data_IF_618172275840
#
_entry.id   IF_618172275840
#
_cell.length_a   1.000
_cell.length_b   1.000
_cell.length_c   1.000
_cell.angle_alpha   90.00
_cell.angle_beta   90.00
_cell.angle_gamma   90.00
#
_symmetry.space_group_name_H-M   'P 1'
#
loop_
_entity.id
_entity.type
_entity.pdbx_description
1 polymer ?
#
# COMPACT_ATOMS: atom_id res chain seq x y z
N UNK A 1 -26.07 2.49 -9.50
CA UNK A 1 -25.13 3.44 -8.99
C UNK A 1 -23.85 2.86 -9.59
N UNK A 2 -22.38 3.89 -9.82
CA UNK A 2 -21.41 3.54 -10.24
C UNK A 2 -20.78 2.46 -9.50
N UNK A 3 -20.13 1.50 -10.23
CA UNK A 3 -19.40 0.56 -9.40
C UNK A 3 -18.30 0.22 -10.13
N UNK A 4 -16.95 0.22 -9.68
CA UNK A 4 -15.48 0.02 -10.27
C UNK A 4 -14.68 0.91 -9.07
N UNK A 5 -13.73 0.80 -9.89
CA UNK A 5 -11.79 1.00 -9.15
C UNK A 5 -11.27 2.31 -10.15
N UNK A 6 -10.93 3.68 -10.03
CA UNK A 6 -10.10 4.56 -10.80
C UNK A 6 -8.85 4.39 -9.79
N UNK A 7 -7.50 4.61 -10.89
CA UNK A 7 -6.53 4.43 -10.01
C UNK A 7 -6.06 6.26 -10.69
N UNK A 8 -5.60 6.54 -9.76
CA UNK A 8 -5.50 8.04 -9.51
C UNK A 8 -4.03 8.53 -9.35
N UNK A 9 -3.31 9.25 -10.45
CA UNK A 9 -2.06 9.92 -9.72
C UNK A 9 -2.28 11.14 -8.81
N UNK A 10 -2.13 10.52 -7.74
CA UNK A 10 -2.46 11.89 -6.86
C UNK A 10 -1.57 13.07 -6.68
N UNK A 11 -1.59 14.54 -7.13
CA UNK A 11 -0.68 15.45 -6.58
C UNK A 11 -0.72 15.31 -5.23
N UNK A 12 0.54 16.14 -5.71
CA UNK A 12 1.14 17.08 -4.11
C UNK A 12 -0.25 18.16 -3.83
N UNK A 13 -0.37 18.14 -2.08
CA UNK A 13 -1.58 19.31 -1.59
C UNK A 13 -2.64 18.23 -1.63
N UNK A 14 -2.78 17.51 -2.13
CA UNK A 14 -4.34 16.72 -1.75
C UNK A 14 -4.25 15.57 -0.44
N UNK A 15 -5.23 16.16 0.17
CA UNK A 15 -4.97 14.87 1.27
C UNK A 15 -6.00 13.64 1.32
N UNK A 16 -5.42 12.33 1.55
CA UNK A 16 -5.11 11.15 1.61
C UNK A 16 -5.08 10.56 2.73
N UNK A 17 -5.16 9.20 3.68
CA UNK A 17 -3.87 8.59 4.28
C UNK A 17 -2.68 9.35 4.30
N UNK A 18 -2.33 9.17 3.55
CA UNK A 18 -0.77 9.36 3.04
C UNK A 18 -0.67 10.83 2.89
N UNK A 19 -0.83 12.09 3.50
CA UNK A 19 -0.57 13.21 2.82
C UNK A 19 0.19 13.87 2.11
N UNK A 20 1.30 13.26 2.57
CA UNK A 20 2.54 13.15 2.03
C UNK A 20 2.91 12.56 0.61
N UNK A 21 2.34 11.51 0.56
CA UNK A 21 2.92 10.42 -0.36
C UNK A 21 1.92 11.22 -1.74
N UNK A 22 2.33 11.44 -2.69
CA UNK A 22 2.05 11.04 -4.49
C UNK A 22 1.53 10.11 -4.90
N UNK A 23 1.59 10.40 -6.47
CA UNK A 23 1.56 9.33 -7.37
C UNK A 23 0.51 8.31 -6.70
N UNK A 24 0.09 6.90 -7.30
CA UNK A 24 -0.70 5.30 -7.31
C UNK A 24 -1.24 5.98 -6.24
N UNK A 25 -2.77 6.36 -6.44
CA UNK A 25 -3.52 6.06 -5.41
C UNK A 25 -5.22 5.22 -5.84
N UNK A 26 -5.22 3.88 -5.71
CA UNK A 26 -6.59 3.20 -6.17
C UNK A 26 -7.72 4.00 -4.97
N UNK A 27 -8.61 4.42 -5.53
CA UNK A 27 -10.33 5.00 -5.32
C UNK A 27 -11.47 3.81 -5.86
N UNK A 28 -11.97 3.27 -4.54
CA UNK A 28 -13.30 2.55 -5.18
C UNK A 28 -14.57 3.30 -4.52
N UNK A 29 -15.11 2.91 -5.41
CA UNK A 29 -16.69 3.63 -5.96
C UNK A 29 -17.80 2.50 -5.67
N UNK A 30 -18.36 2.69 -5.24
CA UNK A 30 -19.99 1.90 -4.81
C UNK A 30 -19.53 0.51 -4.56
N UNK A 31 -20.16 -0.19 -4.51
CA UNK A 31 -19.61 -2.16 -4.23
C UNK A 31 -18.00 -2.03 -4.66
N UNK A 32 -17.23 -1.97 -5.25
CA UNK A 32 -16.05 -2.09 -5.37
C UNK A 32 -15.26 -1.99 -3.86
N UNK A 33 -15.83 -0.94 -3.10
CA UNK A 33 -15.53 -0.96 -1.53
C UNK A 33 -15.58 -2.21 -0.84
N UNK A 34 -15.79 -3.02 -1.24
CA UNK A 34 -16.02 -4.36 -0.27
C UNK A 34 -14.43 -4.94 -0.73
N UNK A 35 -13.66 -4.55 -2.02
CA UNK A 35 -12.12 -5.03 -2.76
C UNK A 35 -11.02 -4.25 -1.63
N UNK A 36 -11.16 -3.01 -0.94
CA UNK A 36 -10.54 -2.07 0.15
C UNK A 36 -9.26 -3.17 0.46
N UNK A 37 -9.90 -3.80 1.78
CA UNK A 37 -9.23 -5.06 2.31
C UNK A 37 -8.20 -5.66 2.00
N UNK A 38 -7.86 -6.16 0.46
CA UNK A 38 -7.43 -6.64 -0.14
C UNK A 38 -6.45 -5.59 -0.89
N UNK A 39 -6.71 -4.86 -1.18
CA UNK A 39 -5.62 -3.38 -1.77
C UNK A 39 -4.57 -3.13 -0.58
N UNK A 40 -5.33 -3.02 0.50
CA UNK A 40 -4.78 -2.68 2.22
C UNK A 40 -3.58 -3.64 2.30
N UNK A 41 -3.89 -5.17 1.81
CA UNK A 41 -2.59 -5.72 2.01
C UNK A 41 -2.08 -6.18 1.12
N UNK A 42 -1.62 -5.51 0.02
CA UNK A 42 -0.87 -5.77 -1.10
C UNK A 42 -0.02 -4.81 -0.54
N UNK A 43 1.12 -5.63 -1.81
CA UNK A 43 2.44 -4.61 -1.46
C UNK A 43 2.91 -3.49 -2.09
N UNK A 44 3.56 -2.81 -1.97
CA UNK A 44 3.50 -1.16 -2.36
C UNK A 44 4.75 -0.80 -2.36
N UNK A 45 5.13 -0.18 -3.57
CA UNK A 45 6.59 0.33 -4.49
C UNK A 45 6.29 2.10 -4.05
N UNK A 46 7.45 2.35 -3.31
CA UNK A 46 7.34 3.84 -3.20
C UNK A 46 9.25 4.20 -3.73
N UNK A 47 9.20 5.62 -4.36
CA UNK A 47 10.26 6.52 -4.85
C UNK A 47 10.11 7.44 -3.26
N UNK A 48 11.61 7.22 -2.76
CA UNK A 48 11.23 7.95 -1.19
C UNK A 48 12.82 8.70 -1.29
N UNK A 49 12.42 9.89 -1.20
CA UNK A 49 13.81 11.12 -1.19
C UNK A 49 14.66 11.41 0.11
N UNK A 50 15.65 10.50 0.78
CA UNK A 50 16.06 10.91 1.50
C UNK A 50 17.06 11.72 2.02
N UNK A 51 17.07 12.61 2.93
CA UNK A 51 17.93 13.31 3.24
C UNK A 51 18.96 13.25 4.29
N UNK A 52 20.35 13.13 3.92
CA UNK A 52 21.48 12.65 5.10
C UNK A 52 22.03 14.33 6.14
N UNK A 53 22.30 14.22 7.10
CA UNK A 53 22.65 15.23 8.21
C UNK A 53 21.79 16.25 8.72
N UNK A 54 20.53 15.75 8.88
CA UNK A 54 19.08 16.12 9.48
C UNK A 54 18.47 15.03 10.41
N UNK A 55 17.67 15.46 11.40
CA UNK A 55 17.21 14.90 12.13
C UNK A 55 15.53 15.72 12.46
N UNK A 56 14.68 15.08 12.69
CA UNK A 56 13.04 15.87 12.69
C UNK A 56 12.35 15.32 13.40
N UNK A 57 11.42 15.83 14.38
CA UNK A 57 10.83 15.31 15.04
C UNK A 57 9.19 14.19 14.19
N UNK A 58 9.35 14.56 12.81
CA UNK A 58 8.35 13.88 11.96
C UNK A 58 8.93 13.28 11.58
N UNK A 59 10.29 12.65 11.23
CA UNK A 59 10.98 11.92 9.94
C UNK A 59 11.13 12.53 9.05
N UNK A 60 10.45 13.17 8.61
CA UNK A 60 10.55 13.80 7.21
C UNK A 60 10.84 15.60 7.37
N UNK A 61 10.93 16.04 6.03
CA UNK A 61 10.98 17.53 6.20
C UNK A 61 10.27 18.57 6.40
N UNK A 62 8.87 18.22 6.76
CA UNK A 62 7.93 19.18 7.22
C UNK A 62 7.77 19.04 8.61
N UNK A 63 8.60 18.61 9.91
CA UNK A 63 8.80 18.17 10.88
C UNK A 63 10.21 19.43 11.84
N UNK A 64 10.09 19.81 12.71
CA UNK A 64 10.54 20.84 13.45
C UNK A 64 12.01 19.79 13.74
N UNK A 65 13.46 20.81 13.25
CA UNK A 65 14.52 20.33 13.04
C UNK A 65 15.02 20.00 14.69
N UNK A 66 15.28 18.56 15.14
CA UNK A 66 15.74 18.52 16.14
C UNK A 66 17.84 18.05 16.01
N UNK A 67 18.31 17.92 15.32
CA UNK A 67 19.48 17.43 14.91
C UNK A 67 20.06 17.96 13.49
N UNK A 68 21.07 18.70 13.60
CA UNK A 68 21.83 18.66 12.35
C UNK A 68 23.03 17.85 12.39
N UNK A 69 23.98 17.11 11.41
CA UNK A 69 25.08 16.60 11.46
C UNK A 69 25.72 17.17 9.72
N UNK A 70 27.20 17.24 9.80
CA UNK A 70 28.04 16.80 8.99
C UNK A 70 28.00 15.80 8.27
N UNK A 71 27.63 15.43 6.50
CA UNK A 71 27.80 14.52 6.12
C UNK A 71 29.39 14.24 5.37
N UNK A 72 29.58 13.48 5.94
CA UNK A 72 30.74 12.31 5.57
C UNK A 72 30.76 11.53 4.99
N UNK A 73 29.76 10.44 4.52
CA UNK A 73 29.36 9.29 4.15
C UNK A 73 29.53 9.56 2.50
N UNK A 74 29.68 8.83 1.90
CA UNK A 74 29.67 8.99 0.29
C UNK A 74 28.76 8.14 0.24
N UNK A 75 28.13 7.83 -1.76
CA UNK A 75 27.58 6.93 -2.17
C UNK A 75 27.60 5.98 -2.12
N UNK A 76 28.78 5.30 -2.02
CA UNK A 76 29.19 3.93 -1.95
C UNK A 76 28.89 3.36 0.16
N UNK A 77 28.95 4.32 0.66
CA UNK A 77 28.82 3.64 2.52
C UNK A 77 27.32 3.84 2.52
N UNK A 78 26.49 4.67 1.83
CA UNK A 78 25.19 4.48 1.59
C UNK A 78 24.65 3.78 0.64
N UNK A 79 24.98 2.84 -0.05
CA UNK A 79 24.87 1.28 -0.66
C UNK A 79 25.07 0.24 -0.01
N UNK A 80 26.34 0.29 0.84
CA UNK A 80 26.28 -0.66 1.49
C UNK A 80 25.58 -0.64 2.32
N UNK A 81 25.07 0.16 3.32
CA UNK A 81 24.22 0.21 4.39
C UNK A 81 22.75 -0.68 4.28
N UNK A 82 22.19 -0.66 3.12
CA UNK A 82 21.13 -0.77 2.70
C UNK A 82 20.60 -2.28 2.60
N UNK A 83 21.48 -3.57 2.28
CA UNK A 83 21.20 -4.50 2.64
C UNK A 83 21.08 -4.95 4.00
N UNK A 84 21.24 -3.94 5.46
CA UNK A 84 20.94 -4.22 6.69
C UNK A 84 19.45 -4.09 6.89
N UNK A 85 18.77 -3.49 5.52
CA UNK A 85 17.38 -2.76 5.70
C UNK A 85 16.12 -3.64 4.95
N UNK A 86 17.20 -5.07 4.42
CA UNK A 86 16.16 -6.01 3.39
C UNK A 86 15.95 -7.07 3.95
N UNK A 87 14.78 -7.38 3.66
CA UNK A 87 14.38 -8.44 3.99
C UNK A 87 12.56 -8.43 5.26
N UNK A 88 12.89 -8.97 6.10
CA UNK A 88 12.12 -9.20 7.59
C UNK A 88 12.45 -8.31 8.27
N UNK A 89 12.30 -7.17 8.84
CA UNK A 89 12.60 -5.74 10.02
C UNK A 89 11.70 -5.58 10.90
N UNK A 90 12.32 -5.15 12.15
CA UNK A 90 11.34 -4.69 13.60
C UNK A 90 11.36 -3.11 12.90
N UNK A 91 10.47 -2.90 13.23
CA UNK A 91 10.50 -1.20 12.66
C UNK A 91 9.79 -0.65 13.87
N UNK A 92 9.63 0.27 14.69
CA UNK A 92 9.30 0.88 15.60
C UNK A 92 8.36 2.22 14.67
N UNK A 93 6.99 2.21 15.00
CA UNK A 93 6.51 3.08 14.13
C UNK A 93 6.32 5.10 14.40
N UNK A 94 6.39 5.92 14.05
CA UNK A 94 7.18 7.16 14.54
C UNK A 94 5.48 7.75 15.23
N UNK A 95 5.93 8.51 15.80
CA UNK A 95 5.04 9.27 17.14
C UNK A 95 3.77 9.89 16.13
N UNK A 96 4.27 10.60 14.97
CA UNK A 96 3.28 11.08 13.83
C UNK A 96 2.71 10.61 13.20
N UNK A 97 2.03 9.26 13.63
CA UNK A 97 1.23 8.43 12.67
C UNK A 97 -0.25 8.06 13.07
N UNK A 98 -1.00 7.42 12.16
CA UNK A 98 -2.85 6.97 12.41
C UNK A 98 -2.71 6.16 13.57
N UNK A 99 -1.87 5.43 14.19
CA UNK A 99 -1.97 4.21 15.05
C UNK A 99 -2.57 4.76 16.60
N UNK A 100 -3.57 4.09 16.68
CA UNK A 100 -4.39 4.00 18.05
C UNK A 100 -3.55 3.10 19.17
N UNK A 101 -2.95 3.76 19.88
CA UNK A 101 -2.78 3.33 21.61
C UNK A 101 -3.70 3.72 22.60
N UNK A 102 -4.35 2.37 23.48
CA UNK A 102 -5.42 2.86 24.31
C UNK A 102 -6.64 3.83 23.39
N UNK A 103 -6.87 3.74 22.03
CA UNK A 103 -8.27 4.01 21.76
C UNK A 103 -7.32 5.72 21.14
N UNK A 104 -6.24 6.44 21.67
CA UNK A 104 -5.84 7.38 21.09
C UNK A 104 -4.90 7.61 19.91
N UNK A 105 -4.80 8.19 18.90
CA UNK A 105 -4.03 8.30 18.02
C UNK A 105 -2.53 8.51 18.18
N UNK A 106 -1.48 8.12 17.53
CA UNK A 106 -0.14 8.39 18.64
C UNK A 106 -0.06 9.74 17.73
N UNK A 107 -0.37 10.77 16.65
CA UNK A 107 -0.37 11.91 16.16
C UNK A 107 -0.75 12.50 17.11
N UNK A 108 -2.14 12.97 18.16
CA UNK A 108 -2.73 13.82 18.90
C UNK A 108 -2.35 13.83 20.09
N UNK A 109 -1.42 12.63 20.55
CA UNK A 109 0.05 12.77 21.79
C UNK A 109 0.96 13.27 21.29
N UNK A 110 1.47 13.45 20.27
CA UNK A 110 2.52 13.94 19.66
C UNK A 110 2.76 15.35 19.67
N UNK A 111 0.90 15.60 19.19
CA UNK A 111 0.99 17.19 19.22
C UNK A 111 0.84 17.84 20.64
N UNK A 112 0.31 17.34 21.67
CA UNK A 112 -0.06 17.63 23.63
C UNK A 112 1.97 17.16 24.08
N UNK A 113 2.66 16.88 22.98
CA UNK A 113 4.35 16.61 23.69
C UNK A 113 4.24 15.55 24.23
N UNK A 114 3.48 14.39 24.00
CA UNK A 114 3.10 13.09 24.64
C UNK A 114 3.81 12.01 23.84
N UNK A 115 5.01 11.46 24.14
CA UNK A 115 5.93 10.82 23.84
C UNK A 115 5.29 9.21 24.44
N UNK A 116 4.80 8.24 24.24
CA UNK A 116 4.73 6.46 24.42
C UNK A 116 5.24 5.90 23.77
N UNK A 117 5.65 4.79 24.41
CA UNK A 117 6.21 3.55 24.45
C UNK A 117 5.72 2.73 23.21
N UNK A 118 6.61 2.53 21.94
CA UNK A 118 5.67 1.78 20.72
C UNK A 118 6.22 0.65 20.31
N UNK A 119 5.55 -0.25 20.68
CA UNK A 119 6.23 -1.86 20.06
C UNK A 119 6.67 -2.09 18.73
N UNK A 120 7.82 -2.96 18.26
CA UNK A 120 8.08 -3.03 17.38
C UNK A 120 7.29 -3.38 16.37
N UNK A 121 6.82 -3.18 14.94
CA UNK A 121 6.22 -4.08 14.68
C UNK A 121 7.01 -5.07 13.34
N UNK A 122 6.35 -6.01 12.84
CA UNK A 122 7.30 -6.78 11.98
C UNK A 122 6.67 -6.08 10.50
N UNK A 123 7.74 -5.82 9.66
CA UNK A 123 7.59 -5.42 8.79
C UNK A 123 8.30 -6.42 7.18
N UNK A 124 8.12 -6.49 5.87
CA UNK A 124 9.14 -7.22 5.29
C UNK A 124 9.74 -5.85 3.51
N UNK A 125 10.93 -5.39 3.51
CA UNK A 125 11.14 -5.07 2.62
C UNK A 125 11.52 -5.85 1.59
N UNK A 126 10.99 -5.78 0.71
CA UNK A 126 11.02 -6.82 -0.28
C UNK A 126 12.40 -6.50 -1.38
N UNK A 127 12.55 -4.77 -1.63
CA UNK A 127 13.66 -4.31 -2.61
C UNK A 127 13.91 -3.11 -2.09
N UNK A 128 14.99 -2.94 -1.72
CA UNK A 128 15.41 -1.37 -1.34
C UNK A 128 17.29 -0.97 -2.32
N UNK A 129 16.83 -0.32 -3.16
CA UNK A 129 17.87 0.13 -4.24
C UNK A 129 17.96 1.97 -4.20
N UNK A 130 19.08 2.23 -4.16
CA UNK A 130 19.69 3.52 -4.85
C UNK A 130 19.88 3.98 -5.99
N UNK A 131 18.67 5.01 -6.38
CA UNK A 131 18.39 5.44 -7.57
C UNK A 131 19.53 6.35 -8.02
N UNK A 132 19.35 7.48 -6.97
CA UNK A 132 20.32 8.75 -7.67
C UNK A 132 20.57 9.17 -6.27
N UNK A 133 21.85 9.85 -7.14
CA UNK A 133 22.16 11.08 -6.01
C UNK A 133 21.63 12.74 -6.18
N UNK A 134 20.42 13.16 -5.62
CA UNK A 134 20.38 14.37 -5.80
C UNK A 134 21.12 15.61 -5.78
N UNK A 135 21.94 15.12 -4.46
CA UNK A 135 22.43 16.76 -4.00
C UNK A 135 23.53 15.68 -3.31
N UNK A 136 25.07 16.21 -2.57
CA UNK A 136 25.96 15.74 -1.88
C UNK A 136 25.40 15.33 -0.56
N UNK A 137 23.73 15.70 -0.16
CA UNK A 137 23.05 15.10 0.90
C UNK A 137 21.70 14.47 0.85
N UNK A 138 21.04 14.53 -0.95
CA UNK A 138 20.11 13.97 -1.11
C UNK A 138 20.36 12.53 -1.91
N UNK A 139 19.43 11.97 -1.47
CA UNK A 139 19.45 10.72 -2.18
C UNK A 139 17.76 10.27 -2.43
N UNK A 140 17.72 9.56 -3.79
CA UNK A 140 16.48 9.14 -4.38
C UNK A 140 16.31 7.13 -4.21
N UNK A 141 15.57 6.59 -3.20
CA UNK A 141 15.35 5.12 -2.86
C UNK A 141 14.10 4.70 -3.49
N UNK A 142 14.70 4.13 -4.11
CA UNK A 142 12.89 3.00 -4.88
C UNK A 142 13.27 1.62 -3.35
N UNK A 143 11.54 1.42 -3.19
CA UNK A 143 11.53 0.58 -1.66
C UNK A 143 9.96 -0.15 -2.35
N UNK A 144 10.18 -1.51 -2.29
CA UNK A 144 8.96 -2.26 -2.38
C UNK A 144 9.07 -3.01 -1.15
N UNK A 145 7.60 -2.55 -0.49
CA UNK A 145 7.53 -3.29 0.98
C UNK A 145 6.07 -3.89 1.34
N UNK A 146 6.02 -4.47 2.35
CA UNK A 146 5.12 -4.91 3.19
C UNK A 146 4.30 -3.57 3.71
N UNK A 147 2.31 -4.12 3.25
CA UNK A 147 1.75 -3.23 4.39
C UNK A 147 2.42 -2.41 5.67
N UNK A 148 2.42 -1.39 6.26
CA UNK A 148 2.59 -0.91 7.41
C UNK A 148 4.12 -0.76 7.46
N UNK A 149 5.13 -0.35 6.35
CA UNK A 149 5.84 0.02 6.29
C UNK A 149 6.14 1.82 6.22
N UNK A 150 6.35 2.31 7.40
CA UNK A 150 7.03 3.89 7.19
C UNK A 150 7.97 3.90 6.83
N UNK A 151 8.22 4.59 5.48
CA UNK A 151 9.04 5.16 4.44
C UNK A 151 10.15 6.17 5.06
N UNK A 152 9.54 7.17 6.26
CA UNK A 152 10.10 8.01 7.03
C UNK A 152 11.19 7.49 8.27
N UNK A 153 10.40 6.43 8.82
CA UNK A 153 11.07 5.86 9.92
C UNK A 153 12.82 5.36 8.99
N UNK A 154 12.19 4.64 8.30
CA UNK A 154 13.52 3.62 7.29
C UNK A 154 14.38 4.65 6.91
N UNK A 155 13.95 5.68 6.53
CA UNK A 155 14.74 7.42 5.99
C UNK A 155 15.46 7.48 7.23
N UNK A 156 14.98 7.59 8.75
CA UNK A 156 15.71 8.05 9.73
C UNK A 156 16.87 6.87 10.26
N UNK A 157 16.14 5.42 10.23
CA UNK A 157 16.92 4.82 10.41
C UNK A 157 17.96 4.30 9.55
N UNK A 158 18.31 4.13 8.54
CA UNK A 158 19.12 4.62 7.59
C UNK A 158 20.25 5.60 7.92
N UNK A 159 19.86 6.86 8.39
CA UNK A 159 20.65 7.59 8.49
C UNK A 159 21.56 7.88 9.75
N UNK A 160 20.94 7.00 11.11
CA UNK A 160 21.07 6.63 12.17
C UNK A 160 22.45 5.44 11.82
N UNK A 161 22.22 4.64 10.97
CA UNK A 161 22.85 3.40 10.72
C UNK A 161 24.37 4.05 10.05
N UNK A 162 24.35 4.95 9.64
CA UNK A 162 25.42 6.14 8.93
C UNK A 162 26.44 6.86 9.71
N UNK A 163 25.39 7.28 11.28
CA UNK A 163 25.98 7.95 12.36
C UNK A 163 25.80 9.54 12.09
N UNK A 164 25.39 9.75 10.95
CA UNK A 164 24.98 11.36 10.06
C UNK A 164 23.60 11.73 10.17
N UNK A 165 22.64 10.96 10.72
CA UNK A 165 20.83 10.99 10.86
C UNK A 165 20.82 11.08 9.45
N UNK A 166 19.28 11.05 9.11
CA UNK A 166 18.85 11.00 8.23
C UNK A 166 17.24 11.24 8.12
N UNK A 167 16.63 12.14 7.42
CA UNK A 167 15.39 12.62 7.24
C UNK A 167 14.18 12.13 5.88
N UNK A 168 13.21 12.29 5.53
CA UNK A 168 12.67 12.07 4.20
C UNK A 168 12.40 13.26 3.80
N UNK A 169 12.14 13.61 2.54
CA UNK A 169 12.39 14.95 2.18
C UNK A 169 11.37 14.58 1.26
N UNK A 170 10.99 13.52 0.25
CA UNK A 170 9.90 13.41 -0.51
C UNK A 170 9.48 12.23 -0.67
N UNK A 171 8.17 11.78 -1.21
CA UNK A 171 7.38 10.11 -1.19
C UNK A 171 6.27 10.53 -1.98
N UNK A 172 6.84 9.39 -3.73
CA UNK A 172 5.88 8.85 -4.60
C UNK A 172 5.96 7.91 -4.35
N UNK A 173 4.50 7.00 -4.57
CA UNK A 173 4.16 6.33 -4.48
C UNK A 173 3.94 5.56 -6.28
N UNK A 174 4.68 4.53 -6.27
CA UNK A 174 4.86 3.78 -7.57
C UNK A 174 3.63 3.05 -7.96
N UNK A 175 3.59 1.99 -7.12
CA UNK A 175 2.84 0.95 -7.14
C UNK A 175 2.02 0.86 -5.77
N UNK A 176 0.43 0.43 -6.19
CA UNK A 176 -0.06 -0.09 -5.16
C UNK A 176 -1.17 -1.50 -5.07
N UNK A 177 -1.19 -1.87 -4.79
CA UNK A 177 -2.06 -3.25 -4.96
C UNK A 177 -2.29 -3.68 -6.69
N UNK A 178 -1.02 -4.52 -7.26
CA UNK A 178 -0.53 -4.24 -8.24
C UNK A 178 -0.97 -3.05 -9.22
N UNK A 179 -1.45 -1.92 -9.17
CA UNK A 179 -1.59 -0.83 -9.83
C UNK A 179 -0.49 0.15 -9.84
N UNK A 180 0.06 0.07 -11.06
CA UNK A 180 1.20 1.29 -11.34
C UNK A 180 1.09 2.60 -11.90
N UNK A 181 2.06 3.27 -11.88
CA UNK A 181 1.66 5.14 -12.52
C UNK A 181 1.38 4.53 -13.74
N UNK A 182 1.53 4.13 -14.96
CA UNK A 182 1.30 4.00 -16.15
C UNK A 182 -0.29 3.47 -16.05
N UNK A 183 -1.24 2.98 -15.06
CA UNK A 183 -2.29 3.14 -15.28
C UNK A 183 -3.13 3.80 -14.43
N UNK A 184 -2.56 5.03 -14.07
CA UNK A 184 -3.09 6.37 -13.39
C UNK A 184 -3.34 6.90 -14.16
N UNK A 185 -5.00 7.80 -14.30
CA UNK A 185 -4.81 9.07 -14.38
C UNK A 185 -5.05 10.32 -13.67
N UNK A 186 -4.86 11.74 -13.68
CA UNK A 186 -4.79 12.88 -13.59
C UNK A 186 -6.44 12.84 -12.71
N UNK A 187 -6.54 14.11 -11.70
CA UNK A 187 -7.82 14.54 -11.33
C UNK A 187 -8.15 14.85 -12.85
N UNK A 188 -7.67 16.18 -13.28
CA UNK A 188 -8.20 16.47 -14.71
C UNK A 188 -9.33 15.50 -15.01
N UNK A 189 -8.28 14.66 -15.42
CA UNK A 189 -8.86 12.90 -16.30
C UNK A 189 -10.87 12.58 -16.16
N UNK A 190 -10.37 12.61 -14.64
CA UNK A 190 -11.55 12.29 -13.53
C UNK A 190 -12.29 13.33 -13.60
N UNK A 191 -12.19 14.12 -13.46
CA UNK A 191 -13.29 15.00 -13.58
C UNK A 191 -14.15 15.25 -15.30
N UNK A 192 -13.39 15.30 -16.21
CA UNK A 192 -13.72 15.17 -17.15
C UNK A 192 -14.21 13.88 -18.06
N UNK A 193 -13.89 12.77 -17.56
CA UNK A 193 -14.81 11.34 -17.85
C UNK A 193 -15.50 10.58 -17.04
N UNK A 194 -15.07 11.31 -16.07
CA UNK A 194 -15.41 10.36 -14.68
C UNK A 194 -16.19 9.04 -14.25
N UNK A 195 -17.31 8.43 -14.75
CA UNK A 195 -17.50 6.77 -14.50
C UNK A 195 -17.23 6.15 -15.94
N UNK A 196 -16.47 6.44 -17.05
CA UNK A 196 -15.77 5.92 -17.98
C UNK A 196 -14.02 5.78 -16.98
N UNK A 197 -13.65 6.08 -16.56
CA UNK A 197 -12.33 5.61 -16.24
C UNK A 197 -12.47 4.16 -14.83
N UNK A 198 -13.79 3.92 -14.90
CA UNK A 198 -13.97 2.63 -13.58
C UNK A 198 -13.85 1.23 -14.08
N UNK A 199 -12.81 0.41 -13.36
CA UNK A 199 -12.58 -0.06 -14.48
C UNK A 199 -13.32 -1.47 -13.49
N UNK A 200 -13.76 -2.35 -13.81
CA UNK A 200 -14.24 -3.67 -13.16
C UNK A 200 -13.32 -4.34 -11.95
N UNK A 201 -13.68 -4.01 -10.60
CA UNK A 201 -13.13 -4.59 -9.40
C UNK A 201 -12.50 -6.12 -9.29
N UNK A 202 -13.68 -6.83 -10.80
CA UNK A 202 -12.77 -8.50 -10.97
C UNK A 202 -11.13 -7.94 -11.78
N UNK A 203 -10.89 -6.60 -11.78
CA UNK A 203 -9.56 -6.67 -12.47
C UNK A 203 -8.18 -6.86 -10.99
N UNK A 204 -8.82 -6.49 -9.85
CA UNK A 204 -7.76 -6.60 -8.98
C UNK A 204 -7.36 -8.62 -8.83
N UNK A 205 -8.31 -9.05 -9.23
CA UNK A 205 -8.05 -10.49 -9.30
C UNK A 205 -8.00 -11.40 -10.47
N UNK A 206 -7.19 -10.93 -11.06
CA UNK A 206 -7.12 -11.70 -12.48
C UNK A 206 -5.88 -12.58 -12.54
N UNK A 207 -4.82 -12.69 -11.72
CA UNK A 207 -4.06 -13.19 -11.19
C UNK A 207 -4.57 -14.86 -10.68
N UNK A 208 -5.93 -14.46 -10.35
CA UNK A 208 -6.32 -15.70 -9.86
C UNK A 208 -7.03 -16.48 -11.12
N UNK A 209 -7.29 -17.92 -10.73
CA UNK A 209 -8.04 -18.62 -12.11
C UNK A 209 -9.67 -18.37 -12.21
N UNK A 210 -10.67 -18.41 -13.42
CA UNK A 210 -11.75 -18.07 -13.67
C UNK A 210 -12.37 -19.69 -13.37
N UNK A 211 -13.63 -19.66 -12.15
CA UNK A 211 -14.56 -20.89 -12.84
C UNK A 211 -15.98 -20.15 -12.81
N UNK A 212 -16.43 -20.74 -14.28
CA UNK A 212 -18.05 -20.70 -13.75
C UNK A 212 -18.96 -21.19 -13.79
N UNK A 213 -19.90 -20.84 -13.03
CA UNK A 213 -20.79 -21.74 -12.42
C UNK A 213 -21.77 -22.73 -13.41
N UNK A 214 -21.85 -24.04 -13.50
CA UNK A 214 -22.46 -24.88 -14.42
C UNK A 214 -23.63 -24.91 -14.44
N UNK A 215 -24.67 -24.56 -13.42
CA UNK A 215 -26.23 -24.09 -12.83
C UNK A 215 -26.60 -23.30 -12.25
N UNK A 216 -27.86 -22.46 -12.93
CA UNK A 216 -28.39 -21.83 -11.81
C UNK A 216 -28.75 -22.39 -10.56
N UNK A 217 -28.71 -23.15 -10.14
CA UNK A 217 -29.00 -23.40 -8.68
C UNK A 217 -27.44 -23.36 -7.60
N UNK A 218 -26.95 -23.85 -8.45
CA UNK A 218 -25.38 -23.34 -7.84
C UNK A 218 -25.09 -21.61 -7.72
N UNK A 219 -25.43 -21.41 -8.74
CA UNK A 219 -25.42 -19.58 -8.59
C UNK A 219 -26.31 -19.05 -7.18
N UNK A 220 -27.41 -19.61 -7.30
CA UNK A 220 -28.14 -19.40 -6.47
C UNK A 220 -28.17 -19.13 -5.30
N UNK A 221 -27.33 -20.57 -4.88
CA UNK A 221 -26.12 -21.05 -3.91
C UNK A 221 -25.36 -19.96 -3.25
N UNK A 222 -24.42 -19.46 -3.96
CA UNK A 222 -23.57 -18.66 -3.78
C UNK A 222 -23.68 -17.42 -3.59
N UNK A 223 -24.71 -16.98 -4.57
CA UNK A 223 -25.35 -15.62 -4.12
C UNK A 223 -25.74 -15.48 -2.93
N UNK A 224 -26.46 -16.83 -2.39
CA UNK A 224 -26.58 -16.59 -0.85
C UNK A 224 -25.81 -16.97 0.04
N UNK A 225 -24.67 -16.94 -0.28
CA UNK A 225 -23.72 -17.12 0.70
C UNK A 225 -23.47 -18.63 0.94
N UNK A 226 -23.52 -19.53 0.62
CA UNK A 226 -24.01 -21.14 1.11
C UNK A 226 -22.65 -21.80 -0.31
N UNK A 227 -22.02 -22.55 0.73
CA UNK A 227 -20.79 -23.03 0.03
C UNK A 227 -21.54 -24.12 -1.27
N UNK A 228 -20.61 -24.64 -2.16
CA UNK A 228 -21.35 -25.53 -2.67
C UNK A 228 -20.37 -26.57 -3.28
N UNK A 229 -20.93 -27.85 -3.75
CA UNK A 229 -19.69 -29.15 -4.19
C UNK A 229 -19.02 -28.71 -5.20
N UNK A 230 -17.84 -28.78 -5.54
CA UNK A 230 -16.68 -28.97 -6.77
C UNK A 230 -16.06 -30.00 -6.80
N UNK A 231 -15.95 -30.80 -6.96
CA UNK A 231 -15.07 -31.94 -6.57
C UNK A 231 -14.11 -32.04 -8.30
N UNK A 232 -14.38 -31.27 -9.30
CA UNK A 232 -13.45 -30.71 -9.87
C UNK A 232 -13.03 -30.15 -9.90
N UNK A 233 -12.89 -29.40 -8.77
CA UNK A 233 -11.88 -27.65 -8.80
C UNK A 233 -10.71 -27.61 -7.61
N UNK A 234 -9.30 -28.00 -8.33
CA UNK A 234 -7.87 -28.02 -7.09
C UNK A 234 -8.28 -26.99 -6.21
N UNK A 235 -7.53 -26.86 -4.85
CA UNK A 235 -7.64 -26.38 -3.67
C UNK A 235 -6.82 -25.11 -4.30
N UNK A 236 -7.51 -23.92 -4.11
CA UNK A 236 -6.93 -22.87 -4.28
C UNK A 236 -8.17 -21.76 -4.55
N UNK A 237 -7.94 -20.55 -4.57
CA UNK A 237 -8.68 -18.93 -4.50
C UNK A 237 -9.27 -18.84 -6.48
N UNK A 238 -10.18 -18.79 -6.63
CA UNK A 238 -10.81 -18.45 -8.01
C UNK A 238 -11.83 -17.14 -7.76
N UNK A 239 -11.86 -16.88 -8.73
CA UNK A 239 -13.05 -16.01 -9.48
C UNK A 239 -13.82 -16.75 -9.85
N UNK A 240 -15.16 -16.22 -9.24
CA UNK A 240 -16.15 -16.88 -9.77
C UNK A 240 -17.22 -16.04 -10.70
N UNK A 241 -17.47 -16.63 -11.66
CA UNK A 241 -18.52 -16.33 -12.79
C UNK A 241 -20.06 -17.17 -12.53
N UNK A 242 -21.56 -16.20 -12.72
CA UNK A 242 -22.16 -16.52 -13.14
C UNK A 242 -22.37 -16.87 -14.10
N UNK A 243 -23.74 -17.98 -14.80
CA UNK A 243 -23.79 -18.36 -15.96
C UNK A 243 -23.58 -17.15 -17.35
N UNK A 244 -24.06 -16.09 -16.68
CA UNK A 244 -24.32 -15.20 -17.91
C UNK A 244 -22.71 -14.46 -17.95
N UNK A 245 -21.45 -14.65 -17.39
CA UNK A 245 -20.37 -14.12 -17.36
C UNK A 245 -20.09 -12.94 -16.20
N UNK A 246 -21.22 -12.92 -15.48
CA UNK A 246 -21.21 -11.64 -14.45
C UNK A 246 -20.10 -12.12 -12.86
N UNK A 247 -19.46 -11.35 -12.73
CA UNK A 247 -18.35 -11.82 -11.63
C UNK A 247 -19.21 -11.60 -10.36
N UNK A 248 -18.84 -13.07 -9.75
CA UNK A 248 -20.28 -12.79 -8.54
C UNK A 248 -19.02 -12.55 -7.19
N UNK A 249 -18.23 -13.59 -7.03
CA UNK A 249 -17.30 -13.16 -6.38
C UNK A 249 -15.97 -14.03 -5.95
N UNK A 250 -14.95 -13.67 -5.28
CA UNK A 250 -13.72 -14.32 -5.13
C UNK A 250 -14.32 -15.96 -3.95
N UNK A 251 -13.64 -16.69 -4.08
CA UNK A 251 -13.87 -18.39 -3.53
C UNK A 251 -12.78 -18.85 -3.50
N UNK A 252 -13.07 -19.46 -2.30
CA UNK A 252 -11.48 -20.50 -1.86
C UNK A 252 -12.49 -22.17 -2.50
N UNK A 253 -11.60 -23.03 -2.78
CA UNK A 253 -11.88 -24.07 -3.23
C UNK A 253 -11.00 -25.18 -2.18
N UNK A 254 -11.65 -25.84 -1.52
CA UNK A 254 -11.09 -26.74 -0.17
C UNK A 254 -11.84 -27.88 -0.11
N UNK A 255 -10.99 -29.17 -0.49
CA UNK A 255 -11.60 -30.61 -0.64
C UNK A 255 -13.10 -30.68 -1.23
N UNK A 256 -13.05 -30.38 -2.31
CA UNK A 256 -13.56 -30.60 -3.07
C UNK A 256 -14.99 -29.53 -3.01
N UNK A 257 -15.13 -28.24 -1.95
CA UNK A 257 -15.87 -27.66 -1.78
C UNK A 257 -15.45 -26.28 -1.70
N UNK A 258 -16.52 -25.37 -2.54
CA UNK A 258 -16.17 -23.43 -2.68
C UNK A 258 -16.91 -23.02 -1.85
N UNK A 259 -16.07 -21.78 -1.11
CA UNK A 259 -16.88 -21.19 -0.64
C UNK A 259 -16.42 -19.54 -0.70
N UNK A 260 -17.52 -18.82 -0.44
CA UNK A 260 -17.13 -17.25 -0.80
C UNK A 260 -16.49 -16.91 0.49
N UNK A 261 -15.19 -15.92 -0.42
CA UNK A 261 -13.77 -15.19 0.54
C UNK A 261 -15.20 -13.77 0.52
N UNK A 262 -15.56 -13.30 -0.57
CA UNK A 262 -15.98 -12.09 -0.74
C UNK A 262 -17.25 -12.30 -1.90
N UNK A 263 -18.03 -11.72 -1.60
CA UNK A 263 -19.56 -11.17 -2.56
C UNK A 263 -18.85 -9.90 -3.31
N UNK A 264 -19.29 -9.58 -4.62
CA UNK A 264 -19.36 -8.65 -5.47
C UNK A 264 -20.92 -8.30 -6.39
N UNK A 265 -21.34 -9.25 -6.39
CA UNK A 265 -22.31 -9.22 -7.48
C UNK A 265 -23.08 -7.98 -6.93
N UNK A 266 -23.98 -7.30 -7.95
CA UNK A 266 -24.28 -5.92 -8.05
C UNK A 266 -23.57 -4.63 -7.70
N UNK A 267 -22.19 -5.24 -7.95
CA UNK A 267 -21.12 -4.23 -8.20
C UNK A 267 -21.06 -3.59 -9.54
#
# INVERSE_FOLDING_TARGET
MASGIVIIDKPPGWTSMDVWATGVLPVFVGQATRAVEFAENGEKEYIAGLRLGLVTNTQDTSGETLETHPVTVDRAALEAVLPRFTGPIAQISPMYSAIKINGQKLYDLARKGKEVERKPRNITIFELELLEQVSETDYLLRCRCSKGTYLRTLCHDIGQALDCGGTMFSLRRTMAAGYTLAKAVSLEDVQAQGEALLRPVESMFTAYPLYTLPSPGKEARVRNGNPITVPELADGTYRVHGKNGEFLCLSRAENGTLTSIKNFFGA
#
